data_IF_621176919080
#
_entry.id   IF_621176919080
#
_cell.length_a   1.000
_cell.length_b   1.000
_cell.length_c   1.000
_cell.angle_alpha   90.00
_cell.angle_beta   90.00
_cell.angle_gamma   90.00
#
_symmetry.space_group_name_H-M   'P 1'
#
loop_
_entity.id
_entity.type
_entity.pdbx_description
1 polymer ?
#
# COMPACT_ATOMS: atom_id res chain seq x y z
N UNK A 1 -7.98 24.84 -4.86
CA UNK A 1 -9.07 24.12 -5.66
C UNK A 1 -9.23 22.48 -4.97
N UNK A 2 -10.09 22.77 -3.79
CA UNK A 2 -10.39 21.26 -3.02
C UNK A 2 -9.62 20.23 -2.33
N UNK A 3 -9.57 20.43 -1.32
CA UNK A 3 -8.59 19.04 -0.17
C UNK A 3 -9.02 17.68 -0.84
N UNK A 4 -7.56 17.29 -0.85
CA UNK A 4 -7.67 15.74 -1.07
C UNK A 4 -7.78 15.21 0.25
N UNK A 5 -8.45 15.17 0.77
CA UNK A 5 -8.30 14.97 2.24
C UNK A 5 -8.95 13.26 2.79
N UNK A 6 -9.25 12.11 2.09
CA UNK A 6 -9.37 11.31 1.93
C UNK A 6 -8.77 10.67 0.74
N UNK A 7 -7.58 10.58 0.76
CA UNK A 7 -6.86 9.37 -0.38
C UNK A 7 -7.07 8.38 -0.67
N UNK A 8 -8.13 7.53 0.23
CA UNK A 8 -8.28 6.09 0.46
C UNK A 8 -10.17 6.64 0.57
N UNK A 9 -10.70 6.64 0.14
CA UNK A 9 -12.35 6.35 1.30
C UNK A 9 -12.43 4.91 1.39
N UNK A 10 -13.36 5.68 3.35
CA UNK A 10 -13.11 4.87 4.29
C UNK A 10 -13.28 3.23 4.04
N UNK A 11 -11.78 3.11 4.95
CA UNK A 11 -11.26 1.55 4.21
C UNK A 11 -12.17 0.42 4.97
N UNK A 12 -13.06 0.30 4.93
CA UNK A 12 -14.10 -0.39 5.63
C UNK A 12 -14.71 -1.83 5.94
N UNK A 13 -13.23 -2.48 4.62
CA UNK A 13 -13.35 -4.18 4.39
C UNK A 13 -12.23 -4.80 4.36
N UNK A 14 -11.73 -5.57 4.05
CA UNK A 14 -10.72 -6.43 3.62
C UNK A 14 -10.81 -5.77 1.90
N UNK A 15 -12.07 -5.80 1.46
CA UNK A 15 -12.04 -5.82 -0.21
C UNK A 15 -11.62 -4.07 -0.59
N UNK A 16 -11.78 -3.55 0.52
CA UNK A 16 -11.25 -1.81 0.59
C UNK A 16 -9.53 -1.89 0.31
N UNK A 17 -8.93 -2.73 1.29
CA UNK A 17 -7.57 -2.42 1.52
C UNK A 17 -7.12 -3.66 -0.32
N UNK A 18 -7.96 -4.71 -0.62
CA UNK A 18 -7.21 -5.08 -2.12
C UNK A 18 -7.16 -3.59 -3.44
N UNK A 19 -8.59 -3.12 -3.44
CA UNK A 19 -9.22 -2.40 -4.29
C UNK A 19 -8.03 -1.24 -4.09
N UNK A 20 -7.48 -0.45 -3.31
CA UNK A 20 -6.43 0.00 -2.97
C UNK A 20 -5.22 0.00 -3.69
N UNK A 21 -5.00 -1.43 -2.97
CA UNK A 21 -3.55 -1.81 -3.53
C UNK A 21 -3.84 -2.20 -5.14
N UNK A 22 -4.54 -2.81 -5.04
CA UNK A 22 -4.52 -2.62 -7.07
C UNK A 22 -4.76 -1.62 -8.17
N UNK A 23 -5.42 -0.37 -7.33
CA UNK A 23 -5.00 1.11 -8.03
C UNK A 23 -3.41 1.29 -7.76
N UNK A 24 -2.69 1.42 -7.00
CA UNK A 24 -1.30 1.73 -6.33
C UNK A 24 -0.87 0.83 -7.56
N UNK A 25 -0.89 -0.57 -7.57
CA UNK A 25 -0.50 -1.65 -8.84
C UNK A 25 -0.47 -0.98 -9.91
N UNK A 26 -1.42 0.35 -10.39
CA UNK A 26 -1.78 0.23 -11.51
C UNK A 26 -0.89 1.69 -12.04
N UNK A 27 -1.14 2.22 -10.85
CA UNK A 27 0.10 3.89 -11.11
C UNK A 27 1.70 2.90 -11.07
N UNK A 28 1.79 1.87 -10.32
CA UNK A 28 3.03 1.28 -10.70
C UNK A 28 3.52 0.94 -12.25
N UNK A 29 2.90 0.57 -12.38
CA UNK A 29 2.56 0.44 -14.59
C UNK A 29 2.97 1.38 -15.39
N UNK A 30 2.41 2.62 -14.69
CA UNK A 30 2.96 4.12 -15.27
C UNK A 30 4.38 4.71 -14.31
N UNK A 31 4.64 4.31 -13.48
CA UNK A 31 5.65 5.46 -12.75
C UNK A 31 7.20 4.82 -13.47
N UNK A 32 8.26 5.92 -13.70
CA UNK A 32 8.95 5.95 -14.52
C UNK A 32 10.45 6.70 -14.24
N UNK A 33 10.31 6.53 -12.76
CA UNK A 33 11.64 7.57 -11.58
C UNK A 33 10.78 6.54 -10.47
N UNK A 34 12.77 6.63 -9.86
CA UNK A 34 12.50 6.15 -8.50
C UNK A 34 11.50 6.99 -7.54
N UNK A 35 11.79 8.01 -7.37
CA UNK A 35 11.21 9.31 -6.76
C UNK A 35 9.14 8.76 -6.79
N UNK A 36 9.13 8.40 -7.93
CA UNK A 36 7.58 8.16 -7.68
C UNK A 36 7.37 6.53 -8.02
N UNK A 37 8.09 5.53 -7.73
CA UNK A 37 8.15 4.24 -7.04
C UNK A 37 8.34 4.70 -5.55
N UNK A 38 8.72 5.71 -4.94
CA UNK A 38 9.27 5.64 -3.41
C UNK A 38 7.94 5.81 -3.22
N UNK A 39 7.56 6.87 -3.87
CA UNK A 39 6.02 7.21 -2.76
C UNK A 39 4.97 6.16 -3.22
N UNK A 40 4.72 5.73 -4.22
CA UNK A 40 3.67 4.44 -4.84
C UNK A 40 4.49 3.20 -3.08
N UNK A 41 5.56 2.77 -2.83
CA UNK A 41 6.02 2.18 -1.80
C UNK A 41 5.44 2.26 -0.81
N UNK A 42 5.42 3.87 -0.55
CA UNK A 42 5.51 4.68 1.11
C UNK A 42 3.61 4.46 1.34
N UNK A 43 2.99 4.70 0.29
CA UNK A 43 1.95 4.76 -0.16
C UNK A 43 1.03 3.45 0.68
N UNK A 44 1.28 2.23 -0.22
CA UNK A 44 0.90 0.71 -0.02
C UNK A 44 1.84 0.44 1.63
N UNK A 45 2.49 1.12 2.14
CA UNK A 45 2.85 0.75 3.59
C UNK A 45 2.55 1.25 4.65
N UNK A 46 1.84 2.70 4.07
CA UNK A 46 0.83 3.53 5.20
C UNK A 46 -0.71 2.65 5.29
N UNK A 47 -0.92 2.08 4.21
CA UNK A 47 -2.21 0.71 4.57
C UNK A 47 -2.45 -0.24 5.87
N UNK A 48 -1.01 -1.09 5.71
CA UNK A 48 -0.36 -1.14 7.22
C UNK A 48 -0.30 -1.03 8.16
N UNK A 49 0.46 0.39 7.73
CA UNK A 49 0.63 1.62 9.37
C UNK A 49 -1.26 1.77 10.26
N UNK A 50 -1.95 1.85 9.14
CA UNK A 50 -3.59 1.89 9.43
C UNK A 50 -3.87 0.83 9.92
N UNK A 51 -4.27 -0.50 9.54
CA UNK A 51 -4.52 -1.52 10.50
C UNK A 51 -3.85 -1.78 11.88
N UNK A 52 -2.42 -0.59 12.81
CA UNK A 52 -1.97 -0.54 13.79
C UNK A 52 -2.70 0.36 14.52
N UNK A 53 -3.50 1.18 14.46
CA UNK A 53 -3.70 2.46 14.63
C UNK A 53 -4.92 2.17 15.57
N UNK A 54 -5.23 2.67 16.86
CA UNK A 54 -6.47 2.74 17.68
C UNK A 54 -7.73 2.92 16.89
N UNK A 55 -7.86 3.99 16.31
CA UNK A 55 -8.94 3.52 15.43
C UNK A 55 -9.29 3.13 15.17
N UNK A 56 -9.08 2.21 14.51
CA UNK A 56 -9.04 0.92 13.64
C UNK A 56 -8.95 -0.24 14.24
N UNK A 57 -9.06 -0.70 15.55
CA UNK A 57 -9.26 -1.16 16.68
C UNK A 57 -10.67 -0.82 17.10
N UNK A 58 -11.07 0.30 17.64
CA UNK A 58 -11.86 0.51 17.88
C UNK A 58 -13.55 0.44 16.70
N UNK A 59 -13.00 0.43 15.62
CA UNK A 59 -13.98 0.30 14.31
C UNK A 59 -14.15 -0.92 14.42
N UNK A 60 -12.71 -2.09 14.07
CA UNK A 60 -13.13 -3.30 13.67
C UNK A 60 -12.71 -4.06 14.71
N UNK A 61 -12.23 -3.66 15.66
CA UNK A 61 -12.45 -4.69 16.73
C UNK A 61 -11.64 -5.78 16.74
N UNK A 62 -11.58 -7.11 16.86
CA UNK A 62 -10.57 -8.50 16.67
C UNK A 62 -10.68 -8.45 14.64
N UNK A 63 -11.53 -7.85 14.27
CA UNK A 63 -10.90 -8.38 12.84
C UNK A 63 -10.08 -7.36 11.95
N UNK A 64 -9.48 -6.50 12.87
CA UNK A 64 -8.28 -5.50 12.67
C UNK A 64 -6.77 -6.58 12.41
N UNK A 65 -7.07 -7.53 13.06
CA UNK A 65 -6.28 -8.91 12.96
C UNK A 65 -5.59 -8.87 11.35
N UNK A 66 -7.32 -9.75 10.57
CA UNK A 66 -7.39 -10.13 9.48
C UNK A 66 -7.26 -8.95 8.61
N UNK A 67 -7.11 -7.70 8.79
CA UNK A 67 -7.36 -6.75 7.75
C UNK A 67 -5.73 -6.81 7.76
N UNK A 68 -4.97 -6.93 8.98
CA UNK A 68 -3.80 -6.11 9.16
C UNK A 68 -3.35 -7.24 8.08
N UNK A 69 -3.18 -8.84 8.28
CA UNK A 69 -2.55 -10.05 7.52
C UNK A 69 -3.05 -9.76 6.14
N UNK A 70 -4.07 -9.40 5.79
CA UNK A 70 -4.58 -8.88 4.38
C UNK A 70 -3.49 -8.00 3.48
N UNK A 71 -3.67 -6.86 4.86
CA UNK A 71 -2.23 -5.26 4.19
C UNK A 71 -1.46 -5.91 4.17
N UNK A 72 -0.81 -6.97 4.98
CA UNK A 72 0.72 -6.90 4.79
C UNK A 72 1.14 -8.15 3.65
N UNK A 73 0.03 -8.63 2.85
CA UNK A 73 -0.12 -9.63 2.19
C UNK A 73 0.21 -8.92 0.61
N UNK A 74 -1.06 -8.15 0.33
CA UNK A 74 -0.85 -6.78 -1.01
C UNK A 74 0.19 -6.20 -0.46
N UNK A 75 0.95 -5.25 0.50
CA UNK A 75 2.05 -4.65 0.58
C UNK A 75 3.16 -5.20 -0.15
N UNK A 76 3.80 -6.66 0.72
CA UNK A 76 4.38 -7.24 -0.17
C UNK A 76 4.15 -7.32 -2.48
N UNK A 77 3.33 -8.13 -2.36
CA UNK A 77 2.56 -8.47 -3.74
C UNK A 77 2.70 -7.07 -4.90
N UNK A 78 2.59 -5.61 -4.08
CA UNK A 78 2.76 -4.54 -4.22
C UNK A 78 4.37 -4.07 -4.60
N UNK A 79 4.93 -4.09 -3.75
CA UNK A 79 6.12 -3.96 -3.72
C UNK A 79 7.21 -5.17 -4.72
N UNK A 80 7.02 -6.01 -5.12
CA UNK A 80 7.39 -7.30 -5.85
C UNK A 80 7.14 -6.80 -7.22
N UNK A 81 5.81 -6.10 -7.16
CA UNK A 81 5.79 -4.97 -8.70
C UNK A 81 6.32 -3.61 -8.90
N UNK A 82 6.36 -3.03 -7.64
CA UNK A 82 7.53 -1.98 -7.65
C UNK A 82 9.09 -2.46 -8.06
N UNK A 83 9.71 -3.26 -7.44
CA UNK A 83 11.18 -3.90 -7.95
C UNK A 83 11.16 -4.83 -9.44
N UNK A 84 9.76 -5.26 -9.99
CA UNK A 84 9.74 -5.05 -11.30
C UNK A 84 9.81 -4.26 -12.03
N UNK A 85 8.98 -3.40 -11.80
CA UNK A 85 9.20 -1.44 -12.57
C UNK A 85 10.04 -0.92 -12.59
N UNK A 86 10.59 -0.67 -11.44
CA UNK A 86 12.48 -0.31 -11.27
C UNK A 86 13.26 -0.99 -11.94
N UNK A 87 13.40 -2.45 -11.91
CA UNK A 87 14.08 -2.81 -13.35
C UNK A 87 13.79 -2.74 -15.08
N UNK A 88 12.55 -2.88 -14.82
CA UNK A 88 11.92 -2.33 -16.32
C UNK A 88 12.74 -0.57 -16.61
N UNK A 89 12.75 -0.07 -15.60
CA UNK A 89 12.56 1.54 -16.30
C UNK A 89 14.17 1.88 -15.74
N UNK A 90 14.84 1.01 -15.72
CA UNK A 90 16.39 1.34 -15.13
C UNK A 90 16.52 2.25 -13.78
N UNK A 91 16.06 2.17 -12.64
CA UNK A 91 16.57 2.85 -11.53
C UNK A 91 16.64 1.44 -10.17
N UNK A 92 17.22 1.57 -9.25
CA UNK A 92 17.44 0.90 -8.60
C UNK A 92 16.10 0.10 -7.60
N UNK A 93 16.34 -1.42 -7.46
CA UNK A 93 15.16 -1.86 -7.14
C UNK A 93 14.90 -2.44 -5.53
N UNK A 94 15.78 -1.95 -4.71
CA UNK A 94 16.06 -2.40 -3.66
C UNK A 94 15.08 -2.22 -2.32
N UNK A 95 13.57 -1.92 -2.84
CA UNK A 95 12.43 -1.97 -1.94
C UNK A 95 12.36 -3.34 -1.17
N UNK A 96 12.22 -3.27 0.32
CA UNK A 96 11.62 -4.19 1.09
C UNK A 96 10.63 -4.72 0.97
N UNK A 97 10.17 -6.09 0.64
CA UNK A 97 9.01 -7.04 0.37
C UNK A 97 8.51 -7.29 1.44
N UNK A 98 9.40 -7.17 3.04
CA UNK A 98 8.88 -7.33 3.82
C UNK A 98 8.48 -6.52 4.72
N UNK A 99 7.09 -5.99 5.67
CA UNK A 99 6.54 -4.63 6.02
C UNK A 99 7.48 -4.34 7.75
N UNK A 100 7.91 -3.83 7.97
CA UNK A 100 8.46 -3.59 9.28
C UNK A 100 9.21 -4.68 9.79
N UNK A 101 10.55 -4.99 9.08
CA UNK A 101 11.61 -5.36 9.35
C UNK A 101 13.03 -4.89 10.09
#
# INVERSE_FOLDING_TARGET
>A
MAERRNIYGGVNSRTGIRNIEREIRKEVDQARSRPALTELYKRAGYLVTLTHAPSWRKHFGTRVKELRDTARHEFSSTVRKINRQAKRVGVEPNYDETWGR
#
